data_IF_856469824629
#
_entry.id   IF_856469824629
#
_cell.length_a   1.000
_cell.length_b   1.000
_cell.length_c   1.000
_cell.angle_alpha   90.00
_cell.angle_beta   90.00
_cell.angle_gamma   90.00
#
_symmetry.space_group_name_H-M   'P 1'
#
loop_
_entity.id
_entity.type
_entity.pdbx_description
1 polymer ?
#
# COMPACT_ATOMS: atom_id res chain seq x y z
N UNK A 1 9.47 -17.92 -4.52
CA UNK A 1 9.08 -18.14 -3.43
C UNK A 1 7.17 -18.44 -4.31
N UNK A 2 6.86 -18.20 -5.78
CA UNK A 2 5.74 -18.12 -6.15
C UNK A 2 5.15 -20.01 -6.09
N UNK A 3 6.17 -20.74 -6.49
CA UNK A 3 5.68 -22.14 -6.69
C UNK A 3 5.60 -22.61 -5.07
N UNK A 4 6.06 -21.87 -3.99
CA UNK A 4 5.89 -22.76 -2.65
C UNK A 4 4.28 -21.89 -1.95
N UNK A 5 3.96 -21.21 -2.73
CA UNK A 5 2.57 -20.70 -1.82
C UNK A 5 1.49 -21.88 -2.41
N UNK A 6 0.54 -21.76 -1.25
CA UNK A 6 -0.80 -22.65 -1.71
C UNK A 6 -1.53 -21.88 -2.88
N UNK A 7 -2.86 -22.22 -3.26
CA UNK A 7 -3.54 -22.64 -4.17
C UNK A 7 -4.30 -21.20 -3.52
N UNK A 8 -4.98 -19.96 -4.21
CA UNK A 8 -5.49 -19.23 -3.73
C UNK A 8 -6.79 -19.34 -3.11
N UNK A 9 -7.45 -20.46 -3.53
CA UNK A 9 -8.99 -20.80 -3.32
C UNK A 9 -8.36 -21.30 -1.51
N UNK A 10 -7.85 -21.51 -1.38
CA UNK A 10 -7.17 -21.56 0.15
C UNK A 10 -7.12 -20.77 1.00
N UNK A 11 -6.99 -19.93 0.82
CA UNK A 11 -6.49 -18.09 1.71
C UNK A 11 -7.92 -17.80 2.17
N UNK A 12 -8.26 -17.77 3.19
CA UNK A 12 -9.24 -16.77 3.71
C UNK A 12 -8.61 -15.66 4.35
N UNK A 13 -9.45 -14.77 3.87
CA UNK A 13 -9.24 -13.37 4.54
C UNK A 13 -10.52 -12.89 5.42
N UNK A 14 -10.26 -11.65 7.12
CA UNK A 14 -11.51 -11.57 7.11
C UNK A 14 -12.87 -10.58 6.37
N UNK A 15 -13.96 -11.05 7.03
CA UNK A 15 -14.71 -10.41 6.43
C UNK A 15 -15.20 -8.90 5.48
N UNK A 16 -14.42 -8.02 5.94
CA UNK A 16 -14.34 -6.75 5.40
C UNK A 16 -12.95 -6.09 4.77
N UNK A 17 -12.29 -7.14 4.35
CA UNK A 17 -11.32 -7.19 3.44
C UNK A 17 -11.14 -7.82 2.05
N UNK A 18 -11.45 -6.99 0.98
CA UNK A 18 -11.66 -7.50 -0.45
C UNK A 18 -10.87 -7.30 -1.05
N UNK A 19 -9.75 -8.10 -1.25
CA UNK A 19 -8.48 -8.63 -1.83
C UNK A 19 -8.55 -7.74 -3.48
N UNK A 20 -9.87 -7.98 -4.23
CA UNK A 20 -9.93 -7.28 -5.68
C UNK A 20 -9.57 -6.41 -5.67
N UNK A 21 -10.67 -5.66 -4.63
CA UNK A 21 -11.17 -4.18 -4.55
C UNK A 21 -9.35 -3.92 -4.17
N UNK A 22 -8.87 -3.84 -3.19
CA UNK A 22 -7.49 -3.60 -2.91
C UNK A 22 -6.41 -3.34 -4.34
N UNK A 23 -6.57 -4.35 -5.21
CA UNK A 23 -5.37 -5.20 -6.07
C UNK A 23 -5.64 -3.99 -6.98
N UNK A 24 -6.96 -3.67 -7.80
CA UNK A 24 -7.36 -2.71 -8.45
C UNK A 24 -6.66 -1.30 -8.16
N UNK A 25 -6.77 -1.09 -7.12
CA UNK A 25 -6.48 0.48 -6.53
C UNK A 25 -4.79 0.91 -6.51
N UNK A 26 -3.98 -0.06 -6.70
CA UNK A 26 -2.39 0.09 -6.62
C UNK A 26 -2.59 0.92 -7.98
N UNK A 27 -1.14 1.22 -7.84
CA UNK A 27 -0.18 2.21 -8.44
C UNK A 27 0.26 1.08 -9.82
N UNK A 28 0.13 1.64 -11.02
CA UNK A 28 0.45 1.08 -11.87
C UNK A 28 1.74 0.62 -12.49
N UNK A 29 2.75 1.45 -11.67
CA UNK A 29 4.25 0.88 -11.59
C UNK A 29 4.36 -0.16 -10.23
N UNK A 30 3.55 -0.35 -10.08
CA UNK A 30 3.70 -0.96 -8.01
C UNK A 30 4.72 -2.04 -8.59
N UNK A 31 5.07 -3.15 -9.59
CA UNK A 31 5.44 -4.43 -9.73
C UNK A 31 7.25 -3.53 -10.35
N UNK A 32 7.30 -2.61 -10.93
CA UNK A 32 8.64 -2.50 -11.60
C UNK A 32 9.48 -1.73 -9.97
N UNK A 33 9.17 -1.70 -8.99
CA UNK A 33 10.40 -1.05 -8.03
C UNK A 33 11.27 -2.65 -8.01
N UNK A 34 11.71 -3.23 -8.41
CA UNK A 34 12.33 -4.46 -8.30
C UNK A 34 13.61 -4.66 -9.22
N UNK A 35 13.59 -3.78 -10.23
CA UNK A 35 14.58 -3.80 -11.50
C UNK A 35 15.80 -2.64 -11.15
N UNK A 36 15.41 -2.07 -9.86
CA UNK A 36 16.53 -0.90 -9.39
C UNK A 36 17.51 -1.18 -8.23
N UNK A 37 17.35 -2.42 -7.93
CA UNK A 37 18.51 -2.53 -6.80
C UNK A 37 19.29 -3.82 -6.93
N UNK A 38 19.86 -4.02 -8.41
CA UNK A 38 20.95 -4.62 -8.60
C UNK A 38 22.02 -3.84 -9.69
N UNK A 39 23.43 -4.11 -9.11
CA UNK A 39 24.49 -3.75 -9.61
C UNK A 39 24.99 -2.41 -9.15
N UNK A 40 26.11 -3.26 -8.19
CA UNK A 40 26.95 -2.52 -8.17
C UNK A 40 28.19 -3.68 -7.26
N UNK A 41 28.25 -4.37 -8.28
CA UNK A 41 30.22 -4.76 -7.62
C UNK A 41 30.97 -5.32 -9.23
N UNK A 42 31.61 -4.67 -8.93
CA UNK A 42 32.96 -4.95 -10.26
C UNK A 42 33.50 -5.69 -11.18
N UNK A 43 32.86 -5.65 -11.80
CA UNK A 43 33.48 -6.99 -13.11
C UNK A 43 35.05 -7.08 -14.01
N UNK A 44 35.83 -7.35 -13.86
CA UNK A 44 36.98 -8.38 -14.34
C UNK A 44 37.10 -8.69 -15.66
N UNK A 45 37.74 -8.42 -16.51
CA UNK A 45 37.03 -8.71 -18.55
C UNK A 45 37.69 -10.21 -18.51
N UNK A 46 36.59 -10.83 -19.07
CA UNK A 46 37.02 -11.80 -20.20
C UNK A 46 36.27 -12.23 -21.26
N UNK A 47 36.70 -11.81 -22.38
CA UNK A 47 36.89 -12.54 -23.77
C UNK A 47 35.28 -12.39 -24.24
N UNK A 48 35.32 -12.19 -25.58
CA UNK A 48 34.72 -11.89 -26.51
C UNK A 48 34.42 -13.55 -27.63
N UNK A 49 33.49 -13.98 -27.42
CA UNK A 49 33.07 -15.33 -28.48
C UNK A 49 31.71 -14.71 -29.30
N UNK A 50 31.81 -14.27 -30.70
CA UNK A 50 30.88 -14.21 -31.41
C UNK A 50 29.68 -15.55 -32.15
N UNK A 51 29.01 -15.60 -31.89
CA UNK A 51 27.76 -16.29 -32.34
C UNK A 51 26.89 -16.84 -31.93
N UNK A 52 25.59 -16.08 -31.53
CA UNK A 52 24.29 -16.39 -32.02
C UNK A 52 23.37 -15.80 -31.84
N UNK A 53 22.98 -15.42 -32.89
CA UNK A 53 21.71 -14.54 -33.34
C UNK A 53 20.50 -14.31 -32.52
N UNK A 54 20.54 -13.02 -32.46
CA UNK A 54 19.77 -11.94 -31.51
C UNK A 54 18.09 -11.94 -32.15
N UNK A 55 17.56 -13.47 -31.92
CA UNK A 55 15.98 -13.06 -31.35
C UNK A 55 15.77 -11.82 -30.94
N UNK A 56 15.72 -11.19 -31.40
CA UNK A 56 14.84 -9.57 -31.12
C UNK A 56 13.62 -10.09 -30.39
N UNK A 57 13.10 -10.00 -29.38
CA UNK A 57 11.75 -10.52 -28.97
C UNK A 57 11.34 -8.91 -28.50
N UNK A 58 10.82 -8.45 -29.25
CA UNK A 58 9.59 -7.45 -28.80
C UNK A 58 9.22 -7.92 -27.40
N UNK A 59 9.35 -6.53 -27.05
CA UNK A 59 8.70 -6.80 -25.50
C UNK A 59 7.32 -7.07 -25.83
N UNK A 60 6.94 -8.37 -25.27
CA UNK A 60 5.61 -9.26 -25.42
C UNK A 60 4.99 -8.30 -23.82
N UNK A 61 4.12 -7.61 -23.71
CA UNK A 61 3.23 -6.47 -23.41
C UNK A 61 2.66 -7.88 -22.45
N UNK A 62 3.22 -8.41 -21.47
CA UNK A 62 3.03 -9.69 -20.54
C UNK A 62 2.45 -8.39 -19.53
N UNK A 63 0.92 -8.37 -19.73
CA UNK A 63 0.72 -7.54 -18.92
C UNK A 63 1.06 -8.61 -17.11
N UNK A 64 1.46 -7.51 -16.95
CA UNK A 64 1.75 -7.89 -15.26
C UNK A 64 0.34 -8.54 -14.21
N UNK A 65 0.74 -9.94 -14.14
CA UNK A 65 -0.02 -10.18 -13.13
C UNK A 65 -0.01 -10.26 -11.56
N UNK A 66 -0.32 -9.79 -10.82
CA UNK A 66 -0.28 -9.56 -8.88
C UNK A 66 -0.52 -11.07 -8.77
N UNK A 67 0.09 -11.52 -7.96
CA UNK A 67 0.16 -12.89 -7.44
C UNK A 67 -0.47 -12.95 -6.37
N UNK A 68 -1.91 -13.23 -6.37
CA UNK A 68 -2.58 -12.87 -5.01
C UNK A 68 -2.58 -13.84 -3.64
N UNK A 69 -2.08 -14.70 -3.69
CA UNK A 69 -1.46 -15.71 -2.67
C UNK A 69 -0.25 -14.72 -1.81
N UNK A 70 0.63 -14.41 -2.51
CA UNK A 70 1.49 -13.27 -2.23
C UNK A 70 1.20 -12.29 -1.62
N UNK A 71 0.12 -11.73 -2.29
CA UNK A 71 -0.57 -10.50 -2.38
C UNK A 71 -1.10 -10.50 -0.81
N UNK A 72 -1.76 -11.47 -0.40
CA UNK A 72 -2.88 -11.50 0.95
C UNK A 72 -1.85 -12.10 1.97
N UNK A 73 -1.13 -12.86 1.90
CA UNK A 73 -0.11 -13.04 2.91
C UNK A 73 0.96 -11.69 3.34
N UNK A 74 1.39 -11.16 2.30
CA UNK A 74 2.24 -9.84 2.73
C UNK A 74 1.40 -8.82 2.99
N UNK A 75 0.10 -8.55 2.66
CA UNK A 75 -1.06 -7.06 2.99
C UNK A 75 -1.20 -7.85 4.63
N UNK A 76 -1.25 -8.41 5.37
CA UNK A 76 -1.91 -9.04 6.55
C UNK A 76 -0.41 -9.37 7.38
N UNK A 77 1.18 -8.92 7.06
CA UNK A 77 2.30 -8.64 7.83
C UNK A 77 2.39 -10.08 7.44
N UNK A 78 2.72 -11.45 6.51
CA UNK A 78 3.85 -12.44 6.89
C UNK A 78 4.61 -11.97 5.34
N UNK A 79 6.07 -12.40 5.86
CA UNK A 79 7.25 -12.33 4.62
C UNK A 79 7.69 -13.83 4.55
N UNK A 80 8.54 -13.86 4.06
CA UNK A 80 9.63 -14.85 3.33
C UNK A 80 10.22 -14.85 4.57
N UNK A 81 10.67 -16.13 5.16
CA UNK A 81 12.05 -16.43 5.98
C UNK A 81 13.08 -16.50 5.14
N UNK A 82 14.71 -15.35 5.35
CA UNK A 82 15.43 -15.29 4.91
C UNK A 82 16.50 -16.76 5.26
N UNK A 83 16.40 -17.54 6.33
CA UNK A 83 17.14 -19.06 7.08
C UNK A 83 17.09 -19.94 5.45
N UNK A 84 16.62 -19.76 4.40
CA UNK A 84 16.64 -20.81 3.42
C UNK A 84 15.84 -22.20 3.61
N UNK A 85 14.80 -22.01 4.48
CA UNK A 85 13.80 -22.87 4.85
C UNK A 85 12.40 -22.62 3.45
N UNK A 86 12.74 -23.21 2.31
CA UNK A 86 11.70 -23.46 1.23
C UNK A 86 10.36 -23.82 2.22
N UNK A 87 9.62 -22.45 1.83
CA UNK A 87 8.08 -22.95 1.91
C UNK A 87 7.48 -22.25 3.66
N UNK A 88 8.03 -21.40 3.95
CA UNK A 88 7.74 -21.03 5.08
C UNK A 88 7.85 -19.39 4.97
N UNK A 89 6.58 -19.06 5.67
CA UNK A 89 6.52 -17.93 5.98
C UNK A 89 6.67 -17.27 7.84
N UNK A 90 6.84 -15.95 8.00
CA UNK A 90 7.12 -15.54 9.39
C UNK A 90 6.64 -14.23 9.03
N UNK A 91 5.92 -14.07 10.30
CA UNK A 91 5.66 -12.65 10.76
C UNK A 91 6.89 -11.94 12.01
N UNK A 92 7.35 -10.36 11.50
CA UNK A 92 8.41 -9.92 12.25
C UNK A 92 7.69 -9.39 13.17
N UNK A 93 6.33 -9.33 13.53
CA UNK A 93 5.86 -8.50 14.31
C UNK A 93 5.59 -9.30 16.13
N UNK A 94 5.06 -10.70 15.62
CA UNK A 94 4.74 -11.68 16.71
C UNK A 94 5.26 -12.63 16.58
N UNK A 95 6.71 -12.69 15.99
CA UNK A 95 7.44 -13.82 15.35
C UNK A 95 7.10 -15.53 14.85
N UNK A 96 5.66 -15.41 15.15
CA UNK A 96 5.00 -16.47 14.35
C UNK A 96 5.80 -17.20 12.87
N UNK A 97 6.32 -18.02 13.25
CA UNK A 97 6.39 -18.64 11.82
C UNK A 97 5.46 -19.97 10.95
N UNK A 98 4.79 -19.65 9.81
CA UNK A 98 3.85 -20.82 9.03
C UNK A 98 4.74 -21.49 7.93
N UNK A 99 4.60 -23.14 7.99
CA UNK A 99 4.85 -23.75 7.12
C UNK A 99 3.68 -23.82 6.22
N UNK A 100 4.00 -23.12 5.17
CA UNK A 100 3.05 -23.03 4.04
C UNK A 100 2.86 -24.67 3.17
N UNK A 101 3.79 -25.74 3.35
CA UNK A 101 3.69 -26.85 3.02
C UNK A 101 2.92 -27.59 3.38
N UNK A 102 2.05 -27.22 4.87
CA UNK A 102 0.79 -27.79 5.61
C UNK A 102 -0.38 -27.41 4.91
N UNK A 103 -0.65 -26.46 4.18
CA UNK A 103 -1.48 -26.19 3.22
C UNK A 103 -1.54 -26.29 1.84
N UNK A 104 -0.86 -27.09 1.59
CA UNK A 104 -0.47 -27.88 0.33
C UNK A 104 -0.74 -29.30 -0.22
N UNK A 105 -1.90 -29.53 -0.90
CA UNK A 105 -2.00 -31.06 -1.16
C UNK A 105 -0.63 -31.57 -1.45
N UNK A 106 -1.19 -32.94 -1.00
CA UNK A 106 1.02 -33.65 -1.25
C UNK A 106 0.54 -33.80 -3.01
N UNK A 107 1.72 -34.41 -3.34
CA UNK A 107 2.00 -34.76 -4.84
C UNK A 107 1.24 -36.45 -5.32
N UNK A 108 0.94 -37.36 -3.78
CA UNK A 108 0.57 -38.63 -3.44
C UNK A 108 -1.26 -38.67 -3.83
N UNK A 109 -1.88 -37.25 -3.69
CA UNK A 109 -3.45 -37.10 -3.66
C UNK A 109 -3.87 -36.97 -2.37
N UNK A 110 -2.82 -37.15 -1.33
CA UNK A 110 -3.81 -36.66 0.04
C UNK A 110 -4.06 -35.33 -0.09
N UNK A 111 -4.82 -35.49 0.65
CA UNK A 111 -5.30 -33.87 1.58
C UNK A 111 -4.37 -33.12 2.19
N UNK A 112 -4.12 -32.10 2.01
CA UNK A 112 -3.75 -31.08 3.11
C UNK A 112 -3.79 -31.27 4.04
N UNK A 113 -2.75 -31.39 5.20
CA UNK A 113 -3.04 -31.06 6.64
C UNK A 113 -4.14 -30.41 7.47
N UNK A 114 -4.19 -28.95 6.37
CA UNK A 114 -5.02 -28.27 7.00
C UNK A 114 -6.04 -27.79 5.35
N UNK A 115 -7.10 -27.53 5.77
CA UNK A 115 -8.20 -27.21 4.20
C UNK A 115 -7.70 -25.90 3.82
N UNK A 116 -7.55 -24.62 4.77
CA UNK A 116 -7.60 -23.54 4.62
C UNK A 116 -6.50 -22.62 5.70
N UNK A 117 -6.00 -21.76 4.93
CA UNK A 117 -5.30 -20.52 6.19
C UNK A 117 -6.13 -19.25 5.62
N UNK A 118 -6.15 -19.09 6.80
CA UNK A 118 -6.95 -17.81 7.53
C UNK A 118 -5.88 -17.08 7.93
N UNK A 119 -5.48 -15.74 6.83
CA UNK A 119 -3.98 -15.20 6.86
C UNK A 119 -4.21 -14.11 8.31
N UNK A 120 -5.06 -13.64 8.88
CA UNK A 120 -5.13 -13.20 10.42
C UNK A 120 -4.90 -13.80 11.25
N UNK A 121 -6.23 -15.09 11.37
CA UNK A 121 -6.23 -15.92 12.40
C UNK A 121 -4.99 -16.67 13.51
N UNK A 122 -3.82 -17.06 12.08
CA UNK A 122 -3.11 -17.62 12.10
C UNK A 122 -1.86 -16.48 13.04
N UNK A 123 -2.32 -15.69 13.29
CA UNK A 123 -0.88 -14.77 14.06
C UNK A 123 -1.53 -14.59 15.11
N UNK A 124 -0.57 -14.76 16.36
CA UNK A 124 -0.27 -14.43 17.67
C UNK A 124 -1.32 -13.26 17.77
N UNK A 125 -2.81 -13.79 19.28
CA UNK A 125 -3.39 -12.92 19.07
C UNK A 125 -2.82 -11.13 20.31
N UNK A 126 -2.00 -11.18 20.24
CA UNK A 126 -0.72 -9.90 20.72
C UNK A 126 -0.59 -9.10 19.24
N UNK A 127 -0.62 -9.70 18.35
CA UNK A 127 0.06 -9.11 16.84
C UNK A 127 -0.56 -8.08 16.68
N UNK A 128 0.41 -7.06 16.44
CA UNK A 128 -0.52 -5.68 16.04
C UNK A 128 -0.70 -5.56 14.75
N UNK A 129 -0.35 -6.52 13.69
CA UNK A 129 -1.19 -6.93 12.53
C UNK A 129 -2.60 -6.67 12.76
N UNK A 130 -3.11 -7.77 13.62
CA UNK A 130 -4.73 -8.60 13.67
C UNK A 130 -5.30 -7.88 14.80
N UNK A 131 -4.29 -7.12 16.09
CA UNK A 131 -4.75 -6.46 17.54
C UNK A 131 -4.68 -4.97 16.70
N UNK A 132 -5.93 -4.16 16.75
CA UNK A 132 -6.01 -2.88 17.00
C UNK A 132 -5.28 -2.10 18.42
N UNK A 133 -5.47 -3.02 19.63
CA UNK A 133 -5.22 -2.77 21.03
C UNK A 133 -3.58 -2.53 20.90
N UNK A 134 -2.73 -3.59 20.43
CA UNK A 134 -1.41 -3.84 20.43
C UNK A 134 -0.84 -2.82 19.73
N UNK A 135 -1.53 -2.39 18.32
CA UNK A 135 -1.07 -1.31 17.31
C UNK A 135 -0.95 -0.17 17.76
N UNK A 136 -2.27 0.56 18.38
CA UNK A 136 -2.68 2.02 18.83
C UNK A 136 -1.57 2.14 20.00
N UNK A 137 -0.49 1.36 20.68
CA UNK A 137 0.62 1.67 21.48
C UNK A 137 -0.05 2.28 22.68
N UNK A 138 -1.43 3.00 22.45
CA UNK A 138 -2.12 3.63 23.69
C UNK A 138 -2.56 3.10 24.40
N UNK A 139 -1.79 3.10 26.10
CA UNK A 139 -2.23 2.71 27.26
C UNK A 139 -3.04 3.85 28.02
N UNK A 140 -3.76 4.71 27.00
CA UNK A 140 -4.92 5.64 27.39
C UNK A 140 -6.25 4.86 27.06
N UNK A 141 -6.53 4.74 28.74
CA UNK A 141 -8.04 4.40 28.84
C UNK A 141 -9.03 5.01 28.29
N UNK A 142 -8.69 5.73 27.88
CA UNK A 142 -9.70 6.96 27.10
C UNK A 142 -10.23 6.24 25.51
N UNK A 143 -9.43 5.84 24.84
CA UNK A 143 -9.69 5.48 23.35
C UNK A 143 -10.68 4.39 23.92
N UNK A 144 -11.90 4.75 22.81
CA UNK A 144 -12.29 3.25 22.79
C UNK A 144 -12.33 2.17 21.78
N UNK A 145 -12.62 1.06 22.25
CA UNK A 145 -11.51 -0.23 21.59
C UNK A 145 -12.26 -0.38 20.26
N UNK A 146 -13.65 0.30 20.05
CA UNK A 146 -14.38 0.16 18.91
C UNK A 146 -13.97 0.57 17.69
N UNK A 147 -12.67 1.80 18.27
CA UNK A 147 -12.34 3.04 17.20
C UNK A 147 -10.12 2.74 16.84
N UNK A 148 -10.10 1.36 17.78
CA UNK A 148 -8.55 0.77 17.35
C UNK A 148 -8.64 -0.08 16.20
N UNK A 149 -7.42 0.41 15.30
CA UNK A 149 -7.82 -0.07 14.27
C UNK A 149 -6.12 -1.34 13.87
N UNK A 150 -5.75 -2.45 13.39
CA UNK A 150 -4.87 -3.04 13.36
C UNK A 150 -4.09 -2.71 12.16
N UNK A 151 -2.89 -3.24 12.44
CA UNK A 151 -1.87 -3.02 11.46
C UNK A 151 -2.92 -2.82 9.76
N UNK A 152 -3.52 -4.36 9.11
CA UNK A 152 -3.91 -4.37 7.95
C UNK A 152 -5.32 -3.51 7.84
N UNK A 153 -5.86 -2.95 8.75
CA UNK A 153 -7.04 -1.99 8.63
C UNK A 153 -6.45 -0.49 7.94
N UNK A 154 -5.25 -0.53 9.09
CA UNK A 154 -4.51 1.32 8.66
C UNK A 154 -3.91 0.89 7.53
N UNK A 155 -3.49 0.23 6.84
CA UNK A 155 -2.56 -0.26 5.69
C UNK A 155 -3.62 -0.22 4.72
N UNK A 156 -4.87 -1.05 4.63
CA UNK A 156 -5.88 -0.45 3.78
C UNK A 156 -6.87 0.64 3.79
N UNK A 157 -6.84 1.20 4.75
CA UNK A 157 -7.40 2.64 5.00
C UNK A 157 -6.31 3.90 4.12
N UNK A 158 -4.87 3.64 4.06
CA UNK A 158 -3.64 4.60 3.80
C UNK A 158 -4.13 4.27 1.96
N UNK A 159 -4.01 3.03 1.49
CA UNK A 159 -4.17 2.72 0.41
C UNK A 159 -5.46 3.47 -0.69
N UNK A 160 -6.07 3.18 0.27
CA UNK A 160 -7.77 3.43 -0.02
C UNK A 160 -7.41 5.41 -0.10
N UNK A 161 -6.75 5.97 0.77
CA UNK A 161 -6.60 7.28 0.54
C UNK A 161 -5.56 7.87 -0.22
N UNK A 162 -4.60 7.23 -0.41
CA UNK A 162 -3.56 7.49 -1.55
C UNK A 162 -4.30 7.15 -2.87
N UNK A 163 -5.03 6.65 -3.16
CA UNK A 163 -5.20 5.94 -4.32
C UNK A 163 -6.45 7.38 -5.10
N UNK A 164 -7.06 7.61 -3.65
CA UNK A 164 -8.02 9.04 -3.76
C UNK A 164 -7.74 9.91 -4.19
N UNK A 165 -6.19 10.01 -3.80
CA UNK A 165 -5.59 11.48 -3.53
C UNK A 165 -4.72 11.45 -5.12
N UNK A 166 -4.52 10.75 -5.32
CA UNK A 166 -3.77 10.47 -7.19
C UNK A 166 -4.86 10.40 -8.22
N UNK A 167 -6.32 9.87 -8.25
CA UNK A 167 -7.71 9.88 -8.91
C UNK A 167 -7.70 11.80 -9.21
N UNK A 168 -7.70 12.38 -7.44
CA UNK A 168 -8.08 13.53 -7.98
C UNK A 168 -7.18 14.60 -8.35
N UNK A 169 -6.24 14.31 -7.96
CA UNK A 169 -4.62 14.95 -8.91
C UNK A 169 -4.78 15.12 -10.50
N UNK A 170 -5.07 13.31 -11.15
CA UNK A 170 -4.99 13.50 -11.99
C UNK A 170 -6.07 13.89 -13.20
N UNK A 171 -7.37 14.21 -12.59
CA UNK A 171 -8.69 14.52 -12.99
C UNK A 171 -8.25 16.62 -13.10
N UNK A 172 -7.59 16.36 -11.34
CA UNK A 172 -7.29 18.48 -11.66
C UNK A 172 -6.35 19.20 -12.65
N UNK A 173 -6.02 17.89 -13.09
CA UNK A 173 -4.34 18.31 -14.21
C UNK A 173 -4.88 18.40 -16.03
N UNK A 174 -5.94 17.92 -16.34
CA UNK A 174 -6.77 17.35 -17.45
C UNK A 174 -7.54 19.28 -17.45
N UNK A 175 -8.25 19.29 -16.68
CA UNK A 175 -8.96 20.92 -16.60
C UNK A 175 -8.38 21.92 -16.98
N UNK A 176 -6.98 22.24 -16.33
CA UNK A 176 -5.89 22.85 -16.85
C UNK A 176 -5.67 22.86 -18.31
N UNK A 177 -5.78 21.99 -19.16
CA UNK A 177 -5.12 21.87 -20.52
C UNK A 177 -5.50 22.93 -22.05
N UNK A 178 -7.04 23.94 -21.65
CA UNK A 178 -7.96 24.20 -22.18
C UNK A 178 -7.72 25.77 -22.03
N UNK A 179 -6.66 26.32 -21.88
CA UNK A 179 -6.46 28.01 -22.31
C UNK A 179 -4.90 28.64 -21.57
N UNK A 180 -4.39 28.49 -22.93
CA UNK A 180 -2.99 29.01 -22.84
C UNK A 180 -3.30 29.53 -24.29
N UNK A 181 -3.75 30.23 -24.52
CA UNK A 181 -3.09 31.22 -26.00
C UNK A 181 -1.78 32.08 -25.13
N UNK A 182 -0.64 32.31 -25.76
CA UNK A 182 -0.02 33.04 -25.01
C UNK A 182 0.26 34.38 -26.01
N UNK A 183 -0.53 35.38 -25.61
CA UNK A 183 0.34 36.71 -26.15
C UNK A 183 1.03 37.11 -25.28
N UNK A 184 2.41 37.25 -25.84
CA UNK A 184 3.49 37.81 -25.84
C UNK A 184 3.23 39.04 -25.75
N UNK A 185 3.41 40.49 -24.54
CA UNK A 185 3.76 41.46 -24.64
C UNK A 185 4.44 42.24 -23.17
N UNK A 186 5.37 42.90 -23.50
CA UNK A 186 6.01 44.08 -22.58
C UNK A 186 5.92 43.90 -20.62
N UNK A 187 6.96 44.05 -20.76
CA UNK A 187 7.54 44.65 -19.18
C UNK A 187 6.07 45.67 -18.21
N UNK A 188 5.40 45.51 -17.61
CA UNK A 188 4.96 46.68 -16.66
C UNK A 188 4.20 45.88 -15.36
N UNK A 189 5.52 46.38 -14.26
CA UNK A 189 5.30 45.94 -13.25
C UNK A 189 3.92 46.78 -12.77
N UNK A 190 2.73 45.81 -12.68
CA UNK A 190 1.41 46.37 -12.27
C UNK A 190 0.85 46.03 -10.58
N UNK A 191 1.52 46.86 -10.07
CA UNK A 191 1.45 46.95 -8.46
C UNK A 191 0.08 46.68 -8.07
N UNK A 192 -1.10 47.12 -9.21
CA UNK A 192 -2.44 46.63 -8.62
C UNK A 192 -3.05 44.98 -9.21
N UNK A 193 -2.17 44.55 -9.68
CA UNK A 193 -2.42 43.62 -9.96
C UNK A 193 -1.70 42.20 -9.05
N UNK A 194 -0.95 42.55 -8.62
CA UNK A 194 -0.33 41.92 -6.96
C UNK A 194 -1.28 42.15 -5.80
N UNK A 195 -1.72 43.34 -5.83
CA UNK A 195 -3.09 43.52 -4.60
C UNK A 195 -3.70 43.05 -4.78
N UNK A 196 -4.47 42.61 -5.46
CA UNK A 196 -5.77 41.59 -5.81
C UNK A 196 -5.69 40.33 -5.80
N UNK A 197 -4.10 39.84 -6.10
CA UNK A 197 -4.01 38.53 -5.75
C UNK A 197 -3.84 38.22 -4.67
N UNK A 198 -2.91 39.30 -4.00
CA UNK A 198 -2.61 39.02 -2.32
C UNK A 198 -4.24 39.11 -1.22
N UNK A 199 -5.45 39.92 -2.26
CA UNK A 199 -6.81 40.09 -1.49
C UNK A 199 -7.49 38.47 -1.81
N UNK A 200 -7.38 37.87 -2.76
CA UNK A 200 -8.02 37.01 -3.03
C UNK A 200 -7.32 35.78 -2.44
N UNK A 201 -5.85 35.34 -2.23
CA UNK A 201 -5.05 34.33 -1.64
C UNK A 201 -5.53 34.81 0.13
N UNK A 202 -5.46 35.90 0.23
CA UNK A 202 -6.62 36.36 2.26
C UNK A 202 -7.70 36.13 2.06
N UNK A 203 -8.94 36.05 1.21
CA UNK A 203 -9.46 35.38 1.45
C UNK A 203 -9.87 34.09 1.02
N UNK A 204 -9.29 33.55 0.51
CA UNK A 204 -9.33 31.81 0.63
C UNK A 204 -8.62 30.90 1.49
N UNK A 205 -7.69 31.95 2.39
CA UNK A 205 -6.66 31.41 3.25
C UNK A 205 -7.70 31.74 4.72
N UNK A 206 -8.55 32.71 4.79
CA UNK A 206 -9.68 33.10 5.45
C UNK A 206 -10.97 32.24 5.70
N UNK A 207 -11.29 31.69 4.13
CA UNK A 207 -12.63 30.80 4.32
C UNK A 207 -12.03 29.28 4.08
N UNK A 208 -10.56 28.91 4.70
CA UNK A 208 -10.30 28.06 5.13
C UNK A 208 -9.58 27.37 6.08
N UNK A 209 -9.31 28.61 7.00
CA UNK A 209 -9.73 28.46 8.36
C UNK A 209 -11.02 28.55 8.75
N UNK A 210 -11.74 29.30 8.32
CA UNK A 210 -13.58 29.08 8.78
C UNK A 210 -14.06 27.26 8.47
N UNK A 211 -13.51 26.81 7.32
CA UNK A 211 -13.94 25.89 7.33
C UNK A 211 -13.01 24.88 8.39
N UNK A 212 -12.15 25.16 8.39
CA UNK A 212 -11.55 24.14 9.86
C UNK A 212 -11.72 24.66 11.29
N UNK A 213 -12.21 25.51 11.40
CA UNK A 213 -13.05 26.00 12.90
C UNK A 213 -14.22 25.42 12.78
N UNK A 214 -14.92 24.80 11.77
CA UNK A 214 -16.71 24.49 11.86
C UNK A 214 -15.99 22.28 11.89
N UNK A 215 -14.93 22.22 11.62
CA UNK A 215 -14.62 20.66 11.76
C UNK A 215 -13.92 20.50 12.91
N UNK A 216 -14.03 21.60 13.78
CA UNK A 216 -13.46 21.14 15.23
C UNK A 216 -14.36 21.86 15.89
N UNK A 217 -15.02 20.80 16.27
CA UNK A 217 -16.50 20.91 16.85
C UNK A 217 -15.46 20.77 18.35
N UNK A 218 -15.18 21.73 19.63
CA UNK A 218 -14.98 21.70 20.88
C UNK A 218 -15.44 20.53 21.63
N UNK A 219 -14.47 19.82 21.96
CA UNK A 219 -15.09 18.17 23.01
C UNK A 219 -15.81 18.78 24.20
N UNK A 220 -16.50 18.46 25.04
CA UNK A 220 -17.52 18.89 25.80
C UNK A 220 -16.08 18.95 27.20
N UNK A 221 -15.91 20.06 27.65
CA UNK A 221 -14.93 20.26 28.64
C UNK A 221 -15.97 19.04 29.94
N UNK A 222 -15.34 18.35 30.68
CA UNK A 222 -16.11 17.63 31.91
C UNK A 222 -15.95 18.23 33.15
N UNK A 223 -17.36 18.40 33.65
CA UNK A 223 -17.47 19.29 34.92
C UNK A 223 -16.68 18.48 36.04
N UNK A 224 -15.71 19.53 36.57
CA UNK A 224 -14.98 19.13 37.48
C UNK A 224 -16.04 19.19 38.89
N UNK A 225 -16.15 17.84 39.41
CA UNK A 225 -17.30 17.35 40.22
C UNK A 225 -16.49 17.72 42.28
N UNK A 226 -17.03 18.46 42.76
CA UNK A 226 -16.73 19.24 44.55
C UNK A 226 -15.74 17.80 44.75
#
# INVERSE_FOLDING_TARGET
>A
MADQLPFQEIIQTPEPFDLETIIKILPDDFERLEEHTEIAVPQTPQRVDENQLASVQSPSNRGISINRTAFALAFFGWDSVADGAAGLAGCGACFRRLGLWMYKPKNNGDVSVYDALDVATEHMEYCPWVSGKAQSGTGKSSEKSAELRSGWELLAQALKVKHRRHIRSTVSVDSRAVSETPSADGLAVDEANNEAKKASDREWWAKLRRMRQVLNVKSPKKPTAP
#
